data_IF_804888372683
#
_entry.id   IF_804888372683
#
_cell.length_a   1.000
_cell.length_b   1.000
_cell.length_c   1.000
_cell.angle_alpha   90.00
_cell.angle_beta   90.00
_cell.angle_gamma   90.00
#
_symmetry.space_group_name_H-M   'P 1'
#
loop_
_entity.id
_entity.type
_entity.pdbx_description
1 polymer ?
#
# COMPACT_ATOMS: atom_id res chain seq x y z
N UNK A 1 -7.30 3.60 14.40
CA UNK A 1 -6.56 2.21 14.98
C UNK A 1 -7.27 1.24 14.18
N UNK A 2 -6.43 0.45 13.71
CA UNK A 2 -6.85 -0.86 12.91
C UNK A 2 -7.56 -2.11 13.78
N UNK A 3 -8.55 -2.50 12.93
CA UNK A 3 -9.56 -3.29 13.91
C UNK A 3 -9.55 -5.10 12.57
N UNK A 4 -9.44 -4.33 11.65
CA UNK A 4 -10.19 -5.76 10.54
C UNK A 4 -9.15 -5.33 9.13
N UNK A 5 -8.13 -6.34 8.43
CA UNK A 5 -7.04 -5.93 7.51
C UNK A 5 -8.16 -6.96 6.75
N UNK A 6 -7.90 -6.84 5.65
CA UNK A 6 -8.09 -7.52 4.27
C UNK A 6 -7.17 -7.90 3.52
N UNK A 7 -6.85 -9.14 3.04
CA UNK A 7 -5.66 -9.96 2.84
C UNK A 7 -6.18 -10.74 1.78
N UNK A 8 -5.82 -10.04 0.38
CA UNK A 8 -6.68 -10.67 -1.06
C UNK A 8 -4.93 -11.73 -1.22
N UNK A 9 -5.43 -13.07 -1.49
CA UNK A 9 -4.42 -14.26 -2.19
C UNK A 9 -5.26 -14.44 -3.30
N UNK A 10 -4.07 -15.78 -4.45
CA UNK A 10 -4.41 -15.92 -5.47
C UNK A 10 -3.50 -17.32 -5.89
N UNK A 11 -3.29 -17.85 -4.37
CA UNK A 11 -2.31 -19.19 -4.51
C UNK A 11 -0.98 -19.29 -4.79
N UNK A 12 -0.43 -18.19 -5.56
CA UNK A 12 1.10 -17.63 -5.33
C UNK A 12 2.04 -17.59 -4.44
N UNK A 13 2.81 -17.72 -4.04
CA UNK A 13 3.80 -17.62 -3.02
C UNK A 13 3.85 -16.01 -3.10
N UNK A 14 3.88 -14.95 -4.30
CA UNK A 14 4.03 -13.99 -3.85
C UNK A 14 3.03 -12.97 -3.54
N UNK A 15 1.63 -13.65 -3.69
CA UNK A 15 1.03 -12.72 -2.58
C UNK A 15 0.71 -13.30 -0.73
N UNK A 16 1.28 -14.41 -0.90
CA UNK A 16 1.28 -14.95 0.45
C UNK A 16 2.26 -13.82 1.04
N UNK A 17 3.47 -13.75 0.67
CA UNK A 17 4.18 -12.51 1.19
C UNK A 17 3.91 -11.43 1.92
N UNK A 18 2.38 -11.08 1.59
CA UNK A 18 1.84 -9.84 2.06
C UNK A 18 1.75 -10.30 3.80
N UNK A 19 1.66 -11.98 4.00
CA UNK A 19 1.15 -12.35 5.14
C UNK A 19 1.80 -12.07 6.48
N UNK A 20 3.64 -12.17 6.58
CA UNK A 20 3.87 -11.96 7.66
C UNK A 20 3.75 -10.73 8.27
N UNK A 21 3.70 -9.51 7.32
CA UNK A 21 3.15 -8.16 8.02
C UNK A 21 1.82 -7.79 8.09
N UNK A 22 0.89 -8.29 7.49
CA UNK A 22 -0.46 -8.48 7.71
C UNK A 22 -0.46 -8.99 8.98
N UNK A 23 -0.06 -10.16 9.77
CA UNK A 23 0.10 -11.11 11.21
C UNK A 23 0.82 -10.03 12.33
N UNK A 24 1.82 -9.28 11.71
CA UNK A 24 2.85 -8.41 12.37
C UNK A 24 1.59 -6.87 13.01
N UNK A 25 0.72 -6.80 11.95
CA UNK A 25 -0.06 -5.43 12.49
C UNK A 25 -0.87 -5.78 13.03
N UNK A 26 -1.91 -7.00 12.97
CA UNK A 26 -2.80 -7.68 13.31
C UNK A 26 -2.56 -8.01 14.64
N UNK A 27 -1.67 -8.73 15.18
CA UNK A 27 -1.27 -9.10 16.68
C UNK A 27 -0.84 -7.88 17.09
N UNK A 28 -0.48 -6.66 16.89
CA UNK A 28 -0.20 -5.47 17.89
C UNK A 28 -1.59 -5.05 17.64
N UNK A 29 -2.37 -5.06 17.01
CA UNK A 29 -3.57 -4.28 16.79
C UNK A 29 -4.80 -4.72 17.32
N UNK A 30 -4.47 -5.93 17.82
CA UNK A 30 -5.76 -6.82 17.89
C UNK A 30 -6.59 -7.20 16.94
N UNK A 31 -6.08 -6.96 15.23
CA UNK A 31 -7.21 -6.75 15.01
C UNK A 31 -7.09 -8.44 14.02
N UNK A 32 -8.80 -8.38 13.32
CA UNK A 32 -8.97 -9.77 12.65
C UNK A 32 -8.39 -9.53 11.40
N UNK A 33 -7.77 -10.83 10.73
CA UNK A 33 -7.05 -10.92 9.27
C UNK A 33 -9.13 -11.60 8.95
N UNK A 34 -8.76 -10.96 7.65
CA UNK A 34 -10.01 -11.68 6.39
C UNK A 34 -9.01 -11.94 5.29
N UNK A 35 -9.05 -13.50 5.37
CA UNK A 35 -7.87 -13.75 4.01
C UNK A 35 -9.17 -14.22 2.62
N UNK A 36 -8.83 -13.51 1.87
CA UNK A 36 -9.64 -13.69 0.47
C UNK A 36 -9.54 -14.18 -0.82
N UNK A 37 -9.81 -15.06 -1.69
CA UNK A 37 -9.82 -15.30 -2.96
C UNK A 37 -10.67 -14.91 -3.52
N UNK A 38 -10.48 -14.36 -4.88
CA UNK A 38 -11.48 -13.90 -6.13
C UNK A 38 -11.80 -15.02 -6.59
N UNK A 39 -13.00 -16.11 -7.28
CA UNK A 39 -12.54 -16.91 -7.67
C UNK A 39 -12.95 -16.30 -9.41
N UNK A 40 -12.15 -17.04 -10.00
CA UNK A 40 -12.35 -16.63 -11.82
C UNK A 40 -12.94 -17.64 -12.38
N UNK A 41 -13.68 -18.12 -12.89
CA UNK A 41 -14.53 -18.71 -13.78
C UNK A 41 -13.35 -19.56 -14.63
N UNK A 42 -13.60 -20.80 -14.84
CA UNK A 42 -12.06 -22.07 -14.96
C UNK A 42 -11.83 -21.48 -16.33
N UNK A 43 -12.94 -21.46 -17.27
CA UNK A 43 -12.86 -21.61 -18.98
C UNK A 43 -11.56 -19.81 -19.06
N UNK A 44 -11.56 -19.30 -18.11
CA UNK A 44 -10.80 -17.58 -18.65
C UNK A 44 -9.32 -17.89 -17.61
N UNK A 45 -9.29 -19.00 -16.85
CA UNK A 45 -8.22 -19.60 -16.33
C UNK A 45 -6.84 -19.72 -17.55
N UNK A 46 -7.24 -20.53 -18.92
CA UNK A 46 -6.11 -20.92 -19.52
C UNK A 46 -6.33 -20.16 -20.73
N UNK A 47 -6.28 -19.15 -21.68
CA UNK A 47 -5.69 -18.54 -22.82
C UNK A 47 -5.34 -19.50 -24.00
N UNK A 48 -4.94 -20.36 -23.63
CA UNK A 48 -4.29 -21.40 -24.63
C UNK A 48 -5.62 -22.89 -24.96
N UNK A 49 -6.67 -22.59 -23.94
CA UNK A 49 -7.62 -24.17 -24.35
C UNK A 49 -8.18 -23.56 -24.99
N UNK A 50 -8.48 -22.58 -25.40
CA UNK A 50 -10.13 -21.89 -26.46
C UNK A 50 -11.41 -21.70 -25.64
N UNK A 51 -12.45 -21.48 -26.09
CA UNK A 51 -13.44 -21.13 -26.02
C UNK A 51 -14.14 -22.72 -25.10
N UNK A 52 -13.53 -23.48 -23.91
CA UNK A 52 -14.54 -24.61 -23.12
C UNK A 52 -15.70 -24.08 -23.03
N UNK A 53 -16.66 -24.72 -22.94
CA UNK A 53 -17.84 -24.43 -22.34
C UNK A 53 -18.12 -24.46 -21.18
N UNK A 54 -19.11 -23.60 -20.09
CA UNK A 54 -18.32 -23.71 -18.56
C UNK A 54 -19.49 -25.08 -18.51
N UNK A 55 -18.37 -25.63 -17.43
CA UNK A 55 -18.54 -26.94 -16.65
C UNK A 55 -18.71 -26.54 -15.62
N UNK A 56 -20.39 -26.33 -14.87
CA UNK A 56 -20.65 -26.26 -13.51
C UNK A 56 -19.75 -27.25 -12.55
N UNK A 57 -19.39 -28.38 -12.57
CA UNK A 57 -18.57 -29.46 -12.06
C UNK A 57 -17.12 -29.39 -11.16
N UNK A 58 -16.84 -28.62 -12.67
CA UNK A 58 -15.29 -28.34 -12.54
C UNK A 58 -15.12 -26.36 -11.95
N UNK A 59 -16.19 -26.40 -12.28
CA UNK A 59 -16.19 -24.27 -11.22
C UNK A 59 -16.36 -24.54 -9.97
N UNK A 60 -17.34 -25.61 -9.64
CA UNK A 60 -17.30 -26.01 -8.08
C UNK A 60 -15.90 -26.66 -7.53
N UNK A 61 -15.79 -27.41 -8.47
CA UNK A 61 -14.31 -28.03 -7.59
C UNK A 61 -13.22 -27.31 -7.53
N UNK A 62 -13.24 -26.05 -8.45
CA UNK A 62 -12.03 -24.86 -8.42
C UNK A 62 -12.69 -24.10 -7.01
N UNK A 63 -13.97 -24.02 -6.88
CA UNK A 63 -14.03 -23.30 -5.36
C UNK A 63 -13.78 -23.97 -4.55
N UNK A 64 -13.78 -25.37 -4.39
CA UNK A 64 -13.55 -26.17 -3.26
C UNK A 64 -12.05 -26.36 -2.95
N UNK A 65 -10.81 -26.08 -4.01
CA UNK A 65 -9.58 -26.32 -4.05
C UNK A 65 -9.27 -24.66 -3.66
N UNK A 66 -9.95 -23.48 -4.03
CA UNK A 66 -9.76 -22.41 -3.34
C UNK A 66 -10.44 -21.87 -2.06
N UNK A 67 -11.08 -22.62 -1.18
CA UNK A 67 -11.44 -22.66 0.04
C UNK A 67 -10.56 -23.62 0.92
N UNK A 68 -10.11 -24.60 0.38
CA UNK A 68 -9.11 -25.65 1.15
C UNK A 68 -7.98 -24.78 0.96
N UNK A 69 -7.29 -24.01 0.20
CA UNK A 69 -6.36 -23.35 0.01
C UNK A 69 -6.23 -22.45 1.45
N UNK A 70 -7.75 -21.52 1.44
CA UNK A 70 -7.38 -20.48 2.50
C UNK A 70 -7.64 -21.04 4.01
N UNK A 71 -8.27 -22.07 3.95
CA UNK A 71 -8.78 -23.07 5.10
C UNK A 71 -7.04 -23.41 5.92
N UNK A 72 -6.16 -23.97 4.91
CA UNK A 72 -5.24 -23.95 5.31
C UNK A 72 -3.84 -22.92 5.45
N UNK A 73 -4.24 -21.93 4.47
CA UNK A 73 -3.52 -20.43 5.20
C UNK A 73 -4.03 -20.04 6.78
N UNK A 74 -5.67 -20.35 6.73
CA UNK A 74 -5.80 -19.27 8.11
C UNK A 74 -5.13 -20.37 9.32
N UNK A 75 -5.51 -22.14 9.35
CA UNK A 75 -4.69 -22.54 9.91
C UNK A 75 -2.98 -22.71 10.37
N UNK A 76 -2.42 -22.00 9.38
CA UNK A 76 -1.06 -21.59 9.49
C UNK A 76 -0.76 -20.22 10.38
N UNK A 77 -1.58 -19.38 9.73
CA UNK A 77 -1.54 -17.88 10.29
C UNK A 77 -1.84 -18.15 11.95
N UNK A 78 -2.97 -18.82 12.19
CA UNK A 78 -3.42 -19.14 13.54
C UNK A 78 -2.40 -19.80 14.26
N UNK A 79 -1.51 -20.92 13.24
CA UNK A 79 -0.60 -21.24 14.47
C UNK A 79 0.56 -20.76 15.05
N UNK A 80 0.70 -19.67 13.99
CA UNK A 80 2.46 -18.82 13.93
C UNK A 80 1.62 -17.45 14.95
N UNK A 81 0.29 -17.31 15.26
CA UNK A 81 -0.14 -15.84 16.69
C UNK A 81 -1.67 -16.48 16.53
N UNK A 82 -1.70 -16.17 18.18
CA UNK A 82 -3.29 -15.90 18.25
C UNK A 82 -4.15 -14.86 17.73
N UNK A 83 -4.23 -14.74 16.67
CA UNK A 83 -5.30 -13.90 15.84
C UNK A 83 -6.21 -14.33 15.42
N UNK A 84 -7.66 -13.41 15.46
CA UNK A 84 -8.71 -14.08 14.75
C UNK A 84 -8.49 -13.98 13.14
N UNK A 85 -8.78 -14.87 12.77
CA UNK A 85 -8.82 -15.23 10.93
C UNK A 85 -10.23 -15.50 10.26
N UNK A 86 -10.54 -14.99 9.36
CA UNK A 86 -11.92 -15.22 8.69
C UNK A 86 -11.71 -15.54 7.34
N UNK A 87 -12.03 -16.76 6.23
CA UNK A 87 -11.52 -16.88 5.24
C UNK A 87 -13.07 -16.64 3.87
N UNK A 88 -12.54 -16.65 2.96
CA UNK A 88 -13.68 -15.78 2.21
C UNK A 88 -13.43 -16.26 0.14
N UNK A 89 -14.01 -17.22 -0.40
CA UNK A 89 -13.68 -17.40 -2.09
C UNK A 89 -14.54 -16.49 -2.25
N UNK A 90 -14.68 -15.25 -2.95
CA UNK A 90 -15.44 -14.65 -3.48
C UNK A 90 -15.90 -14.78 -4.67
N UNK A 91 -17.38 -14.69 -5.04
CA UNK A 91 -17.64 -15.10 -6.26
C UNK A 91 -17.56 -14.17 -7.28
N UNK A 92 -16.68 -14.33 -8.27
CA UNK A 92 -16.42 -13.72 -9.00
C UNK A 92 -17.05 -13.31 -10.71
N UNK A 93 -17.21 -12.92 -11.15
CA UNK A 93 -17.93 -13.44 -12.86
C UNK A 93 -17.09 -12.72 -13.83
N UNK A 94 -15.89 -12.77 -13.23
CA UNK A 94 -14.75 -11.56 -13.71
C UNK A 94 -13.39 -12.15 -14.30
N UNK A 95 -12.99 -11.95 -14.98
CA UNK A 95 -11.57 -11.96 -15.87
C UNK A 95 -11.46 -10.48 -15.91
N UNK A 96 -11.51 -9.76 -15.38
CA UNK A 96 -11.15 -8.21 -15.89
C UNK A 96 -10.80 -7.72 -14.53
N UNK A 97 -9.46 -7.01 -14.33
CA UNK A 97 -9.33 -6.66 -13.26
C UNK A 97 -10.00 -5.35 -12.06
N UNK A 98 -11.04 -4.87 -12.59
CA UNK A 98 -11.79 -3.78 -12.54
C UNK A 98 -12.82 -5.20 -11.77
N UNK A 99 -13.44 -5.67 -12.16
CA UNK A 99 -14.41 -6.88 -11.17
C UNK A 99 -14.02 -7.71 -10.21
N UNK A 100 -12.32 -8.06 -10.80
CA UNK A 100 -11.48 -8.38 -9.56
C UNK A 100 -11.58 -7.74 -8.05
N UNK A 101 -11.20 -5.84 -8.63
CA UNK A 101 -11.25 -5.28 -7.46
C UNK A 101 -12.82 -4.59 -7.06
N UNK A 102 -14.05 -4.74 -7.61
CA UNK A 102 -15.18 -4.51 -7.28
C UNK A 102 -15.42 -6.10 -6.08
N UNK A 103 -15.44 -6.86 -6.17
CA UNK A 103 -15.34 -8.06 -5.31
C UNK A 103 -14.52 -7.61 -4.43
N UNK A 104 -13.63 -7.21 -4.36
CA UNK A 104 -12.30 -7.20 -3.10
C UNK A 104 -12.78 -5.94 -2.20
N UNK A 105 -13.54 -4.90 -2.85
CA UNK A 105 -13.74 -2.98 -2.48
C UNK A 105 -15.20 -3.74 -1.44
N UNK A 106 -16.20 -4.64 -2.33
CA UNK A 106 -17.61 -5.56 -1.16
C UNK A 106 -16.95 -6.13 -0.27
N UNK A 107 -16.22 -6.84 -0.21
CA UNK A 107 -15.83 -7.56 1.06
C UNK A 107 -15.17 -6.82 1.70
N UNK A 108 -14.40 -6.03 1.57
CA UNK A 108 -14.00 -5.15 2.77
C UNK A 108 -14.75 -3.78 3.07
N UNK A 109 -15.88 -3.13 2.53
CA UNK A 109 -16.73 -2.88 2.84
C UNK A 109 -17.83 -3.67 4.04
N UNK A 110 -17.78 -4.89 3.54
CA UNK A 110 -18.94 -5.79 4.50
C UNK A 110 -18.36 -6.24 5.30
N UNK A 111 -16.47 -6.53 5.87
CA UNK A 111 -16.07 -7.38 6.93
C UNK A 111 -15.73 -5.74 7.34
N UNK A 112 -15.88 -4.59 7.08
CA UNK A 112 -15.30 -3.29 7.70
C UNK A 112 -14.00 -3.26 7.59
N UNK A 113 -13.05 -3.53 6.84
CA UNK A 113 -12.01 -3.62 6.53
C UNK A 113 -11.01 -1.96 6.96
N UNK A 114 -10.35 -2.03 7.43
CA UNK A 114 -9.76 -0.45 7.82
C UNK A 114 -8.24 -0.29 7.21
N UNK A 115 -7.91 -1.39 6.53
CA UNK A 115 -6.71 -1.73 6.21
C UNK A 115 -6.32 -3.01 5.11
N UNK A 116 -6.41 -2.68 3.55
CA UNK A 116 -6.02 -3.63 2.50
C UNK A 116 -4.46 -4.01 2.76
N UNK A 117 -4.04 -5.35 2.83
CA UNK A 117 -2.70 -5.62 3.08
C UNK A 117 -2.30 -6.52 1.57
N UNK A 118 -2.08 -6.56 0.54
CA UNK A 118 -1.13 -6.68 -0.38
C UNK A 118 0.08 -6.96 -0.82
N UNK A 119 0.55 -7.39 -1.98
CA UNK A 119 1.34 -7.62 -2.78
C UNK A 119 1.32 -6.90 -4.01
N UNK A 120 2.17 -6.41 -4.48
CA UNK A 120 2.44 -5.40 -5.62
C UNK A 120 1.79 -5.85 -6.56
N UNK A 121 2.20 -7.27 -6.87
CA UNK A 121 2.23 -8.54 -8.57
C UNK A 121 1.90 -9.44 -7.51
N UNK A 122 0.86 -10.10 -8.24
CA UNK A 122 0.33 -11.47 -8.37
C UNK A 122 0.54 -12.46 -9.80
N UNK A 123 -0.20 -13.04 -10.16
CA UNK A 123 0.12 -14.67 -11.14
C UNK A 123 0.76 -13.89 -12.74
N UNK A 124 1.38 -12.73 -12.57
CA UNK A 124 1.68 -12.31 -14.25
C UNK A 124 2.96 -12.43 -14.65
N UNK A 125 3.55 -13.11 -15.74
CA UNK A 125 5.27 -12.97 -16.20
C UNK A 125 5.93 -11.90 -16.32
N UNK A 126 5.22 -10.79 -16.16
CA UNK A 126 5.90 -9.41 -16.75
C UNK A 126 5.94 -8.30 -15.04
N UNK A 127 5.82 -9.58 -14.21
CA UNK A 127 6.04 -9.15 -12.75
C UNK A 127 6.73 -8.33 -12.24
N UNK A 128 8.22 -8.22 -12.59
CA UNK A 128 9.66 -7.42 -12.45
C UNK A 128 9.92 -6.22 -12.27
N UNK A 129 8.34 -5.71 -13.32
CA UNK A 129 8.54 -3.91 -13.44
C UNK A 129 7.40 -3.57 -13.18
N UNK A 130 6.56 -3.57 -12.30
CA UNK A 130 5.34 -2.45 -12.33
C UNK A 130 4.39 -2.97 -11.18
N UNK A 131 3.46 -2.44 -10.64
CA UNK A 131 1.71 -2.54 -9.91
C UNK A 131 1.19 -3.67 -11.02
N UNK A 132 0.51 -4.58 -10.49
CA UNK A 132 -0.47 -5.29 -10.77
C UNK A 132 -1.61 -4.64 -10.91
N UNK A 133 -2.04 -5.06 -12.36
CA UNK A 133 -3.54 -4.83 -12.53
C UNK A 133 -4.64 -4.50 -11.51
N UNK A 134 -4.97 -5.49 -10.31
CA UNK A 134 -5.92 -5.73 -9.72
C UNK A 134 -5.43 -3.90 -8.65
N UNK A 135 -3.95 -4.58 -8.19
CA UNK A 135 -3.51 -3.34 -7.36
C UNK A 135 -3.41 -1.93 -7.89
N UNK A 136 -3.63 -2.18 -9.38
CA UNK A 136 -3.73 -0.39 -9.53
C UNK A 136 -4.89 -0.22 -9.83
N UNK A 137 -6.09 -0.97 -9.75
CA UNK A 137 -7.69 -0.79 -9.57
C UNK A 137 -8.48 -0.21 -8.24
N UNK A 138 -7.61 -1.14 -7.28
CA UNK A 138 -7.63 -0.87 -5.83
C UNK A 138 -7.46 0.55 -5.19
N UNK A 139 -5.87 0.81 -6.01
CA UNK A 139 -5.32 1.87 -5.51
C UNK A 139 -6.55 3.33 -6.12
N UNK A 140 -6.55 3.30 -7.09
CA UNK A 140 -7.41 4.40 -7.58
C UNK A 140 -9.09 4.34 -7.07
N UNK A 141 -9.32 2.96 -6.43
CA UNK A 141 -10.95 3.02 -5.88
C UNK A 141 -10.94 2.76 -4.78
N UNK A 142 -10.43 2.21 -3.80
CA UNK A 142 -10.37 2.30 -2.54
C UNK A 142 -10.48 3.37 -1.79
N UNK A 143 -11.65 3.30 -0.77
CA UNK A 143 -12.13 4.43 0.32
C UNK A 143 -10.97 4.27 1.70
N UNK A 144 -10.24 2.92 1.77
CA UNK A 144 -9.56 2.73 2.81
C UNK A 144 -8.03 2.51 2.54
N UNK A 145 -7.20 2.75 3.56
CA UNK A 145 -5.76 2.78 3.24
C UNK A 145 -5.11 1.06 2.31
N UNK A 146 -4.54 1.43 1.66
CA UNK A 146 -3.99 -0.28 0.97
C UNK A 146 -2.00 -0.05 1.72
N UNK A 147 -1.70 -0.94 2.41
CA UNK A 147 -0.80 -1.34 2.39
C UNK A 147 -0.14 -2.38 1.30
N UNK A 148 0.94 -1.66 0.51
CA UNK A 148 1.56 -2.45 -0.36
C UNK A 148 2.85 -2.85 0.21
N UNK A 149 2.98 -4.45 -0.30
CA UNK A 149 4.40 -5.45 -0.03
C UNK A 149 4.99 -5.59 -1.31
N UNK A 150 6.46 -5.37 -1.42
CA UNK A 150 7.18 -5.61 -2.51
C UNK A 150 7.43 -7.03 -2.45
N UNK A 151 7.40 -8.15 -3.09
CA UNK A 151 7.59 -9.97 -3.06
C UNK A 151 8.80 -9.64 -3.51
N UNK A 152 10.01 -10.38 -2.44
CA UNK A 152 11.02 -10.57 -2.31
C UNK A 152 11.46 -12.19 -3.28
N UNK A 153 12.51 -12.58 -3.45
CA UNK A 153 12.75 -14.13 -4.13
C UNK A 153 13.01 -15.03 -3.38
N UNK A 154 12.39 -14.58 -1.69
CA UNK A 154 12.31 -15.92 -0.62
C UNK A 154 10.69 -16.29 -0.62
N UNK A 155 10.46 -17.48 -0.14
CA UNK A 155 9.18 -18.04 0.32
C UNK A 155 8.45 -17.50 1.40
N UNK A 156 7.37 -17.28 1.45
CA UNK A 156 6.67 -16.62 2.75
C UNK A 156 6.81 -17.30 4.23
N UNK A 157 6.95 -18.27 4.42
CA UNK A 157 7.20 -19.10 5.79
C UNK A 157 8.62 -18.87 6.26
N UNK A 158 9.38 -18.60 5.49
CA UNK A 158 10.73 -17.98 5.78
C UNK A 158 11.15 -16.66 5.85
N UNK A 159 9.89 -15.57 5.59
CA UNK A 159 10.34 -14.39 6.13
C UNK A 159 10.25 -14.11 7.24
N UNK A 160 11.50 -13.54 8.42
CA UNK A 160 10.89 -12.71 9.27
C UNK A 160 9.66 -11.61 9.11
N UNK A 161 8.86 -11.37 10.12
CA UNK A 161 7.78 -10.10 10.33
C UNK A 161 9.00 -9.27 10.23
N UNK A 162 8.44 -8.20 8.77
CA UNK A 162 9.02 -7.07 8.50
C UNK A 162 8.95 -6.55 9.77
N UNK A 163 10.18 -5.36 10.01
CA UNK A 163 10.15 -4.51 11.02
C UNK A 163 10.05 -2.84 10.05
N UNK A 164 8.54 -2.51 10.56
CA UNK A 164 8.27 -0.80 10.51
C UNK A 164 8.70 -0.18 11.79
N UNK A 165 9.36 0.37 11.73
CA UNK A 165 10.22 1.73 12.93
C UNK A 165 10.44 3.16 12.57
N UNK A 166 10.65 3.39 11.31
CA UNK A 166 11.28 4.37 10.55
C UNK A 166 10.48 4.29 8.93
N UNK A 167 9.58 5.00 9.47
CA UNK A 167 8.59 5.91 8.09
C UNK A 167 9.11 6.98 7.08
N UNK A 168 9.04 7.37 6.38
CA UNK A 168 8.90 8.20 5.28
C UNK A 168 7.68 8.89 5.13
N UNK A 169 7.11 10.16 5.05
CA UNK A 169 5.78 10.74 4.86
C UNK A 169 6.09 11.97 3.87
N UNK A 170 5.94 11.75 2.52
CA UNK A 170 6.16 12.77 1.14
C UNK A 170 4.86 13.88 1.07
N UNK A 171 4.92 14.95 1.45
CA UNK A 171 4.21 15.96 1.72
C UNK A 171 4.33 17.26 0.63
N UNK A 172 3.48 17.47 -0.37
CA UNK A 172 3.43 18.37 -1.31
C UNK A 172 2.67 19.98 -0.67
N UNK A 173 2.62 19.90 0.66
CA UNK A 173 2.23 21.03 0.77
C UNK A 173 0.31 21.23 0.84
N UNK A 174 -0.32 20.13 0.25
CA UNK A 174 -1.81 20.41 -0.15
C UNK A 174 -2.47 19.60 0.82
N UNK A 175 -3.62 19.83 1.45
CA UNK A 175 -4.66 19.88 2.21
C UNK A 175 -4.58 18.11 1.66
N UNK A 176 -4.82 17.84 1.00
CA UNK A 176 -5.23 16.27 -0.13
C UNK A 176 -3.79 15.43 0.40
N UNK A 177 -2.53 15.72 0.15
CA UNK A 177 -1.54 15.00 0.59
C UNK A 177 -1.32 14.90 2.33
N UNK A 178 -2.00 15.61 2.70
CA UNK A 178 -2.09 15.65 4.41
C UNK A 178 -3.06 14.49 4.78
N UNK A 179 -4.17 14.37 4.07
CA UNK A 179 -4.73 13.37 4.60
C UNK A 179 -4.09 11.70 5.18
N UNK A 180 -3.44 11.37 3.97
CA UNK A 180 -2.50 10.57 4.37
C UNK A 180 -1.99 10.17 5.98
N UNK A 181 -1.36 10.79 6.51
CA UNK A 181 -1.24 11.41 8.09
C UNK A 181 -2.42 10.41 8.90
N UNK A 182 -3.13 10.66 8.63
CA UNK A 182 -4.17 9.95 9.76
C UNK A 182 -3.83 8.40 10.00
N UNK A 183 -4.56 7.90 8.53
CA UNK A 183 -3.48 6.32 8.84
C UNK A 183 -2.29 5.80 8.72
N UNK A 184 -1.05 6.61 8.06
CA UNK A 184 0.18 6.24 8.58
C UNK A 184 0.43 6.57 10.05
N UNK A 185 0.14 7.86 11.01
CA UNK A 185 0.29 8.05 11.94
C UNK A 185 -0.42 6.57 12.87
N UNK A 186 -1.88 6.48 12.85
CA UNK A 186 -2.51 5.14 13.16
C UNK A 186 -0.87 3.95 13.13
N UNK A 187 -0.76 3.80 12.18
CA UNK A 187 0.01 3.10 11.93
C UNK A 187 1.58 2.96 12.79
N UNK A 188 2.40 3.72 12.48
CA UNK A 188 3.48 4.47 13.06
C UNK A 188 3.22 4.50 14.85
N UNK A 189 1.84 4.86 15.25
CA UNK A 189 2.04 4.66 16.46
C UNK A 189 1.64 3.14 16.75
N UNK A 190 1.22 2.36 16.00
CA UNK A 190 1.07 0.81 16.43
C UNK A 190 2.15 0.22 16.77
N UNK A 191 2.93 0.29 15.47
CA UNK A 191 4.90 0.15 15.38
C UNK A 191 5.92 0.58 16.10
N UNK A 192 5.27 1.76 16.93
CA UNK A 192 5.94 2.27 17.63
C UNK A 192 7.80 3.16 17.03
N UNK A 193 7.05 3.20 15.70
CA UNK A 193 7.76 4.06 14.35
C UNK A 193 8.12 5.44 14.79
N UNK A 194 9.38 5.65 14.33
CA UNK A 194 9.46 7.30 13.74
C UNK A 194 9.03 7.64 12.60
N UNK A 195 8.99 8.92 12.44
CA UNK A 195 8.32 9.42 11.65
C UNK A 195 9.41 10.40 11.03
N UNK A 196 9.36 10.42 8.92
CA UNK A 196 10.02 12.25 9.21
C UNK A 196 8.79 12.13 8.03
N UNK A 197 8.74 14.11 8.07
CA UNK A 197 7.79 14.46 7.13
C UNK A 197 8.87 15.01 5.89
N UNK A 198 8.58 15.01 4.77
CA UNK A 198 9.91 15.06 3.63
C UNK A 198 9.07 16.09 2.95
N UNK A 199 9.24 17.04 2.24
CA UNK A 199 9.07 18.29 1.21
C UNK A 199 9.82 18.28 0.22
N UNK A 200 9.92 17.41 -1.32
CA UNK A 200 10.74 17.90 -2.32
C UNK A 200 10.29 19.14 -2.82
N UNK A 201 11.00 20.07 -2.94
CA UNK A 201 11.03 21.33 -3.89
C UNK A 201 11.79 20.93 -5.54
N UNK A 202 11.24 20.91 -6.44
CA UNK A 202 11.59 20.58 -7.62
C UNK A 202 12.15 21.85 -8.43
N UNK A 203 13.23 22.21 -8.43
CA UNK A 203 14.03 22.88 -9.18
C UNK A 203 14.96 22.79 -10.14
N UNK A 204 14.95 23.21 -11.35
CA UNK A 204 16.13 22.88 -12.27
C UNK A 204 17.27 23.07 -11.73
N UNK A 205 17.65 24.48 -10.68
CA UNK A 205 18.95 24.78 -10.51
C UNK A 205 19.03 24.02 -9.22
N UNK A 206 20.23 23.29 -8.86
CA UNK A 206 20.70 22.41 -7.24
C UNK A 206 20.83 23.71 -6.23
N UNK A 207 20.98 23.58 -5.56
CA UNK A 207 21.84 24.13 -3.98
C UNK A 207 23.04 24.42 -4.25
N UNK A 208 24.12 24.09 -5.06
CA UNK A 208 25.21 23.80 -5.10
C UNK A 208 25.65 25.15 -6.47
N UNK A 209 24.82 25.28 -7.42
CA UNK A 209 24.27 25.98 -8.42
C UNK A 209 24.37 27.92 -7.51
N UNK A 210 23.87 27.99 -6.33
CA UNK A 210 24.07 29.24 -6.15
C UNK A 210 25.17 30.17 -5.41
N UNK A 211 25.13 30.79 -6.01
CA UNK A 211 25.81 32.43 -5.40
C UNK A 211 26.33 32.27 -4.14
N UNK A 212 27.56 32.60 -3.40
CA UNK A 212 27.40 32.78 -1.68
C UNK A 212 26.33 33.71 -1.56
N UNK A 213 25.97 34.14 -0.64
CA UNK A 213 24.82 35.46 -0.24
C UNK A 213 23.60 35.66 -0.58
N UNK A 214 23.22 34.44 -1.36
CA UNK A 214 21.89 34.81 -2.14
C UNK A 214 20.85 34.46 -1.01
N UNK A 215 19.83 34.96 -0.16
CA UNK A 215 18.54 34.21 0.79
C UNK A 215 17.91 33.16 0.40
N UNK A 216 17.74 32.55 1.47
CA UNK A 216 17.50 31.27 1.33
C UNK A 216 15.63 31.42 0.54
N UNK A 217 15.37 31.06 -1.00
CA UNK A 217 14.93 30.74 -1.49
C UNK A 217 13.27 30.39 -0.56
N UNK A 218 12.23 31.92 -0.78
CA UNK A 218 10.71 32.10 -0.25
C UNK A 218 10.28 30.84 -0.06
N UNK A 219 10.14 29.66 -1.07
CA UNK A 219 9.80 28.62 -0.98
C UNK A 219 10.10 27.36 -0.20
N UNK A 220 11.73 27.72 0.04
CA UNK A 220 12.45 27.13 1.07
C UNK A 220 12.02 27.24 2.40
N UNK A 221 11.76 28.56 2.57
CA UNK A 221 10.77 28.43 4.23
C UNK A 221 9.62 28.82 3.91
N UNK A 222 8.74 28.30 2.92
CA UNK A 222 7.38 28.06 2.98
C UNK A 222 7.27 26.98 3.11
N UNK A 223 7.96 26.14 2.98
CA UNK A 223 7.72 24.18 2.81
C UNK A 223 8.55 23.96 4.24
N UNK A 224 9.46 24.74 4.92
CA UNK A 224 9.86 24.62 6.46
C UNK A 224 9.10 24.78 7.31
N UNK A 225 8.49 25.85 6.83
CA UNK A 225 7.37 26.43 7.68
C UNK A 225 6.48 25.80 7.85
N UNK A 226 5.77 24.97 7.03
CA UNK A 226 5.01 24.29 6.39
C UNK A 226 4.86 23.12 7.03
N UNK A 227 5.70 22.35 6.79
CA UNK A 227 6.39 21.06 7.81
C UNK A 227 6.59 20.92 9.02
N UNK A 228 6.60 22.17 9.91
CA UNK A 228 7.08 22.02 11.20
C UNK A 228 5.52 22.70 12.01
N UNK A 229 4.60 23.39 11.16
CA UNK A 229 3.29 23.02 11.78
C UNK A 229 2.46 21.82 11.43
N UNK A 230 2.52 20.93 10.82
CA UNK A 230 2.33 20.00 10.74
C UNK A 230 2.93 18.82 11.28
N UNK A 231 4.11 19.32 11.87
CA UNK A 231 5.09 18.03 13.15
C UNK A 231 4.10 18.37 14.65
N UNK A 232 4.51 19.80 14.46
CA UNK A 232 3.71 20.19 15.88
C UNK A 232 2.76 19.68 16.62
N UNK A 233 1.47 19.76 15.00
CA UNK A 233 0.47 18.75 15.60
C UNK A 233 0.48 17.42 15.85
N UNK A 234 1.21 16.80 14.72
CA UNK A 234 1.86 15.48 15.54
C UNK A 234 2.60 15.01 16.91
N UNK A 235 3.12 15.93 16.64
CA UNK A 235 4.24 15.69 18.21
C UNK A 235 3.34 15.63 19.40
N UNK A 236 1.98 17.01 19.00
CA UNK A 236 1.30 17.03 20.31
C UNK A 236 0.57 15.43 20.23
N UNK A 237 0.55 14.59 19.70
CA UNK A 237 -0.10 13.60 19.43
C UNK A 237 0.99 12.17 20.54
N UNK A 238 2.05 12.88 20.99
CA UNK A 238 3.04 12.02 21.39
C UNK A 238 3.98 11.24 20.63
N UNK A 239 3.97 11.69 19.57
CA UNK A 239 4.23 10.25 18.27
C UNK A 239 5.99 11.33 17.47
N UNK A 240 6.75 10.77 17.42
CA UNK A 240 8.01 11.08 17.43
C UNK A 240 8.15 11.28 15.78
N UNK A 241 8.72 12.44 15.20
CA UNK A 241 8.14 13.25 13.80
C UNK A 241 9.62 14.15 14.26
N UNK A 242 9.97 13.94 12.75
CA UNK A 242 11.08 15.22 12.04
C UNK A 242 10.20 15.49 10.84
N UNK A 243 11.08 16.86 10.38
CA UNK A 243 11.00 17.67 9.29
C UNK A 243 11.99 17.10 8.37
N UNK A 244 12.09 17.60 7.08
CA UNK A 244 13.15 17.59 6.35
C UNK A 244 12.85 18.14 4.37
N UNK A 245 13.36 19.43 4.24
CA UNK A 245 12.87 19.54 2.97
C UNK A 245 14.61 19.45 2.11
N UNK A 246 14.07 18.92 0.84
CA UNK A 246 14.87 18.58 -0.06
C UNK A 246 14.56 19.04 -1.29
N UNK A 247 15.85 20.08 -2.22
CA UNK A 247 15.72 20.44 -3.24
C UNK A 247 16.36 19.56 -4.47
N UNK A 248 15.65 19.00 -5.34
CA UNK A 248 15.71 18.26 -6.24
C UNK A 248 15.35 18.38 -7.64
N UNK A 249 15.86 17.51 -8.67
CA UNK A 249 14.88 17.64 -10.17
C UNK A 249 13.87 16.96 -10.36
N UNK A 250 13.73 15.81 -9.61
CA UNK A 250 12.41 15.30 -9.59
C UNK A 250 12.26 14.74 -8.24
N UNK A 251 10.96 14.79 -7.87
CA UNK A 251 10.06 14.61 -6.70
C UNK A 251 10.36 12.94 -5.87
N UNK A 252 10.08 12.06 -7.01
CA UNK A 252 10.20 10.47 -6.75
C UNK A 252 11.18 10.22 -6.68
N UNK A 253 12.37 10.57 -7.08
CA UNK A 253 13.67 10.12 -7.29
C UNK A 253 14.34 10.26 -6.06
N UNK A 254 13.98 11.65 -5.57
CA UNK A 254 14.84 12.23 -3.85
C UNK A 254 14.08 11.54 -2.98
N UNK A 255 12.80 11.30 -3.21
CA UNK A 255 11.83 10.52 -2.10
C UNK A 255 12.69 9.05 -1.89
N UNK A 256 12.57 7.89 -3.07
CA UNK A 256 13.45 7.45 -2.75
C UNK A 256 14.60 7.35 -2.70
N UNK A 257 15.71 8.14 -2.98
CA UNK A 257 17.16 8.27 -2.53
C UNK A 257 16.88 8.64 -0.71
N UNK A 258 16.18 9.78 -0.29
CA UNK A 258 16.48 10.19 1.11
C UNK A 258 15.25 8.81 2.09
N UNK A 259 14.75 7.61 1.25
CA UNK A 259 13.92 6.63 1.91
C UNK A 259 14.94 5.63 1.92
N UNK A 260 16.14 5.51 0.84
CA UNK A 260 17.70 4.61 1.50
C UNK A 260 17.74 5.46 2.32
N UNK A 261 18.33 6.43 2.14
CA UNK A 261 19.69 7.10 2.79
C UNK A 261 19.06 7.28 4.38
N UNK A 262 17.91 7.35 4.83
CA UNK A 262 17.31 7.49 6.14
C UNK A 262 17.06 6.14 6.64
N UNK A 263 17.48 5.08 5.90
CA UNK A 263 16.48 3.95 6.15
C UNK A 263 15.42 3.29 6.52
N UNK A 264 14.71 4.00 5.72
CA UNK A 264 13.20 4.18 6.08
C UNK A 264 12.43 2.95 5.63
N UNK A 265 11.93 2.34 6.28
CA UNK A 265 11.01 1.03 5.85
C UNK A 265 9.63 0.86 5.77
N UNK A 266 9.15 1.87 5.48
CA UNK A 266 7.55 2.29 5.01
C UNK A 266 7.72 3.69 4.72
N UNK A 267 7.02 3.75 3.15
CA UNK A 267 6.92 5.25 2.54
C UNK A 267 5.00 5.51 2.72
N UNK A 268 4.79 6.47 3.09
CA UNK A 268 3.15 6.44 3.11
C UNK A 268 2.96 7.74 2.59
N UNK A 269 2.18 7.56 1.71
CA UNK A 269 1.84 8.83 0.29
C UNK A 269 0.36 8.56 -0.18
N UNK A 270 -0.11 9.86 -0.18
CA UNK A 270 -1.62 9.85 -0.89
C UNK A 270 -1.34 9.81 -2.42
N UNK A 271 -1.95 9.49 -2.87
CA UNK A 271 -2.56 9.12 -4.78
C UNK A 271 -2.47 10.27 -5.35
N UNK A 272 -2.60 11.22 -4.52
CA UNK A 272 -3.01 12.73 -5.56
C UNK A 272 -2.40 13.82 -4.54
N UNK A 273 -1.87 15.01 -4.92
CA UNK A 273 -1.07 16.34 -4.15
C UNK A 273 -1.79 17.17 -5.30
N UNK A 274 -0.84 18.20 -5.29
CA UNK A 274 -1.38 19.58 -5.86
C UNK A 274 -1.88 19.92 -7.42
N UNK A 275 -1.76 18.64 -8.13
CA UNK A 275 -2.07 18.14 -9.55
C UNK A 275 -3.67 18.36 -9.74
N UNK A 276 -4.24 18.01 -8.55
CA UNK A 276 -5.57 18.18 -8.88
C UNK A 276 -6.31 17.01 -9.54
N UNK A 277 -7.93 16.65 -8.92
CA UNK A 277 -8.23 15.60 -9.56
C UNK A 277 -8.76 15.80 -11.20
N UNK A 278 -7.68 15.18 -11.93
CA UNK A 278 -8.07 15.26 -13.40
C UNK A 278 -7.96 13.91 -13.89
N UNK A 279 -9.05 13.30 -13.70
CA UNK A 279 -9.47 11.86 -13.84
C UNK A 279 -8.67 10.40 -13.28
N UNK A 280 -9.31 10.24 -12.64
CA UNK A 280 -9.20 8.65 -12.07
C UNK A 280 -7.71 7.98 -12.34
N UNK A 281 -6.69 9.09 -12.32
CA UNK A 281 -5.12 8.55 -12.54
C UNK A 281 -4.41 8.87 -11.64
N UNK A 282 -3.41 7.54 -11.05
CA UNK A 282 -2.45 8.02 -9.96
C UNK A 282 -1.60 8.88 -10.36
N UNK A 283 -1.15 9.80 -9.24
CA UNK A 283 -0.38 11.47 -9.72
C UNK A 283 0.78 10.67 -10.15
N UNK A 284 1.96 10.98 -11.04
CA UNK A 284 3.15 10.63 -11.94
C UNK A 284 4.30 10.29 -10.34
N UNK A 285 4.15 11.14 -9.70
CA UNK A 285 4.94 10.72 -7.92
C UNK A 285 4.61 9.09 -7.18
N UNK A 286 3.49 9.78 -7.31
CA UNK A 286 2.41 8.44 -6.31
C UNK A 286 2.99 7.17 -7.11
N UNK A 287 2.82 7.20 -8.43
CA UNK A 287 2.85 5.97 -9.66
C UNK A 287 3.92 5.64 -9.66
N UNK A 288 5.14 6.36 -9.39
CA UNK A 288 6.68 6.00 -9.49
C UNK A 288 6.79 5.85 -8.19
N UNK A 289 6.67 5.90 -7.19
CA UNK A 289 6.89 5.31 -5.68
C UNK A 289 6.47 3.63 -5.53
N UNK A 290 4.87 3.66 -5.73
CA UNK A 290 4.73 2.77 -5.67
C UNK A 290 5.00 1.27 -6.27
N UNK A 291 5.66 1.81 -7.89
CA UNK A 291 6.18 0.93 -8.24
C UNK A 291 8.09 0.32 -8.46
N UNK A 292 8.70 1.47 -7.79
CA UNK A 292 10.14 1.52 -7.82
C UNK A 292 10.55 1.57 -6.25
N UNK A 293 10.16 1.48 -5.53
CA UNK A 293 10.41 1.13 -3.72
C UNK A 293 10.53 0.11 -3.27
N UNK A 294 11.67 0.12 -2.17
CA UNK A 294 12.16 -1.46 -2.28
C UNK A 294 11.51 -1.08 -0.74
N UNK A 295 11.13 -0.78 0.29
CA UNK A 295 10.31 -0.88 1.00
C UNK A 295 8.36 -0.85 1.19
N UNK A 296 7.89 -1.29 1.63
CA UNK A 296 6.93 -1.14 2.05
C UNK A 296 5.94 0.09 1.58
N UNK A 297 4.99 0.18 0.66
CA UNK A 297 4.27 1.78 0.53
C UNK A 297 2.72 1.46 1.11
N UNK A 298 2.55 2.02 1.96
CA UNK A 298 1.45 2.42 2.79
C UNK A 298 0.59 3.84 1.43
N UNK A 299 -0.41 3.38 0.83
CA UNK A 299 -1.39 4.25 -0.09
C UNK A 299 -2.48 4.88 0.34
N UNK A 300 -2.88 6.05 0.40
CA UNK A 300 -4.10 6.49 0.91
C UNK A 300 -4.82 7.42 -0.68
N UNK A 301 -5.96 6.93 -0.44
CA UNK A 301 -6.46 8.31 -1.79
C UNK A 301 -7.72 9.00 -0.71
N UNK A 302 -6.93 10.21 -1.24
CA UNK A 302 -8.04 10.90 -0.75
C UNK A 302 -9.23 11.04 -0.82
N UNK A 303 -9.94 11.33 -0.08
CA UNK A 303 -11.51 12.58 -0.18
C UNK A 303 -11.64 13.39 -0.75
N UNK A 304 -12.35 14.01 -1.61
CA UNK A 304 -12.58 15.86 -1.51
C UNK A 304 -14.12 15.43 -0.62
N UNK A 305 -13.88 16.33 0.68
CA UNK A 305 -14.84 17.38 1.31
C UNK A 305 -16.12 17.89 0.26
N UNK A 306 -16.85 17.70 -0.05
CA UNK A 306 -17.50 18.16 -1.01
C UNK A 306 -18.11 19.76 -0.01
#
# INVERSE_FOLDING_TARGET
MYLSLLVPLDRTSFAEQALPLALGIARRANARLDLVEVHALYALKDPTAGWAPYDPAEDAECKHQEQLYLDATAKWVTSMSPVSVSVGVLAGTAVLPETVADGLLERARASKADLIVMTTHGRGLLSRFGLGSVGDELIRRSPIPILLVRPGEKAPGMMPEPVLDNFLIPLDGSAMAEQVLEPALDLARLMEARSTLLRVIESRSTPVDRAPGVPPDRELMEAEAHLERVAGRVREQGLQVRTRVVVARHAAEAILEEAETQGSNLIALATHGRGGFKRMLLGSVADRLVRSASSPVLVYRPTVES
#
